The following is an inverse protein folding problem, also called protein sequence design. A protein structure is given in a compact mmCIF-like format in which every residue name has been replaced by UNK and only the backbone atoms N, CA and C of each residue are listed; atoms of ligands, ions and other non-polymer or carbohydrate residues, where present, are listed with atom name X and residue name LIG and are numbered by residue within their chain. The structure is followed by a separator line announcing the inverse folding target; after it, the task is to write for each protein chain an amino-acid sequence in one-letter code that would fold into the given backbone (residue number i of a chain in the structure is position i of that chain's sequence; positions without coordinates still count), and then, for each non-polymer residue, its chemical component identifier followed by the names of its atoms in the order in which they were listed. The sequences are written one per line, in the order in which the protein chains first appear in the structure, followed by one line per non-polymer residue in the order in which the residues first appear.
data_IF_878083546542
#
_entry.id   IF_878083546542
#
_cell.length_a   1.000
_cell.length_b   1.000
_cell.length_c   1.000
_cell.angle_alpha   90.00
_cell.angle_beta   90.00
_cell.angle_gamma   90.00
#
_symmetry.space_group_name_H-M   'P 1'
#
loop_
_entity.id
_entity.type
_entity.pdbx_description
1 polymer ?
#
# COMPACT_ATOMS: atom_id res chain seq x y z
N UNK A 1 16.74 -8.55 7.04
CA UNK A 1 15.71 -9.82 6.58
C UNK A 1 16.21 -9.90 4.90
N UNK A 2 15.60 -10.28 4.45
CA UNK A 2 15.74 -10.45 2.75
C UNK A 2 14.03 -10.60 2.37
N UNK A 3 13.95 -9.52 1.21
CA UNK A 3 12.29 -9.11 0.70
C UNK A 3 12.53 -10.06 -0.06
N UNK A 4 11.10 -10.68 -0.21
CA UNK A 4 10.59 -11.69 -1.13
C UNK A 4 10.35 -10.43 -2.77
N UNK A 5 10.66 -11.06 -3.63
CA UNK A 5 10.48 -10.44 -4.82
C UNK A 5 8.96 -10.72 -5.66
N UNK A 6 8.32 -9.87 -5.84
CA UNK A 6 6.39 -9.69 -6.20
C UNK A 6 6.77 -9.02 -8.17
N UNK A 7 5.98 -9.40 -8.41
CA UNK A 7 5.02 -8.90 -9.87
C UNK A 7 4.28 -7.46 -9.61
N UNK A 8 4.00 -6.48 -10.22
CA UNK A 8 3.37 -5.36 -10.12
C UNK A 8 1.82 -6.28 -9.54
N UNK A 9 1.48 -6.87 -10.72
CA UNK A 9 0.21 -7.30 -10.16
C UNK A 9 -0.24 -8.42 -8.86
N UNK A 10 1.14 -9.15 -8.92
CA UNK A 10 0.83 -9.98 -7.54
C UNK A 10 0.81 -9.02 -6.15
N UNK A 11 1.86 -7.85 -5.97
CA UNK A 11 1.49 -6.95 -4.77
C UNK A 11 0.21 -5.68 -5.10
N UNK A 12 0.05 -5.85 -6.14
CA UNK A 12 -1.21 -5.42 -5.88
C UNK A 12 -2.54 -6.16 -5.33
N UNK A 13 -2.61 -7.21 -6.21
CA UNK A 13 -3.83 -7.90 -5.59
C UNK A 13 -3.76 -8.35 -3.68
N UNK A 14 -1.72 -8.48 -3.70
CA UNK A 14 -1.60 -8.68 -1.96
C UNK A 14 -2.45 -7.91 -1.48
N UNK A 15 -1.82 -6.15 -1.39
CA UNK A 15 -2.34 -5.12 -0.83
C UNK A 15 -4.07 -4.85 -0.71
N UNK A 16 -4.52 -4.96 -1.84
CA UNK A 16 -5.99 -5.02 -2.09
C UNK A 16 -6.60 -5.96 -1.01
N UNK A 17 -6.28 -7.49 -0.82
CA UNK A 17 -6.58 -8.52 0.51
C UNK A 17 -6.08 -7.71 1.18
N UNK A 18 -5.00 -7.32 1.86
CA UNK A 18 -4.74 -6.75 3.02
C UNK A 18 -5.42 -5.52 3.54
N UNK A 19 -5.87 -4.71 2.57
CA UNK A 19 -6.73 -2.91 2.84
C UNK A 19 -8.16 -3.80 2.49
N UNK A 20 -8.24 -4.43 2.51
CA UNK A 20 -9.93 -4.95 2.74
C UNK A 20 -9.96 -6.10 3.71
N UNK A 21 -9.12 -6.49 3.86
CA UNK A 21 -9.20 -7.12 5.85
C UNK A 21 -9.16 -6.36 6.73
N UNK A 22 -9.00 -4.87 6.87
CA UNK A 22 -8.60 -4.32 8.02
C UNK A 22 -9.73 -3.31 8.02
N UNK A 23 -10.45 -3.39 8.72
CA UNK A 23 -11.54 -2.07 8.95
C UNK A 23 -11.12 -1.36 9.35
N UNK A 24 -9.72 -1.07 10.23
CA UNK A 24 -9.56 0.52 10.18
C UNK A 24 -9.03 1.31 9.12
N UNK A 25 -9.34 0.66 7.85
CA UNK A 25 -8.93 1.31 6.76
C UNK A 25 -10.27 1.60 5.86
N UNK A 26 -11.58 1.00 6.41
CA UNK A 26 -12.55 1.23 5.81
C UNK A 26 -12.87 0.80 4.52
N UNK A 27 -13.87 1.24 3.94
CA UNK A 27 -14.11 1.24 2.29
C UNK A 27 -12.94 2.33 1.40
N UNK A 28 -11.81 1.39 1.32
CA UNK A 28 -10.52 2.20 0.26
C UNK A 28 -10.28 1.15 -0.38
N UNK A 29 -9.77 1.78 -1.82
CA UNK A 29 -9.39 1.80 -2.81
C UNK A 29 -7.82 1.71 -3.54
N UNK A 30 -7.43 0.29 -3.21
CA UNK A 30 -5.58 0.55 -3.90
C UNK A 30 -5.89 1.44 -5.38
N UNK A 31 -5.59 2.53 -5.50
CA UNK A 31 -5.44 3.47 -6.63
C UNK A 31 -4.14 3.81 -7.68
N UNK A 32 -2.86 3.78 -7.04
CA UNK A 32 -1.72 3.47 -7.82
C UNK A 32 -0.61 2.51 -7.23
N UNK A 33 0.10 2.65 -8.18
CA UNK A 33 1.62 1.56 -7.53
C UNK A 33 2.63 2.38 -8.64
N UNK A 34 3.61 2.60 -7.61
CA UNK A 34 4.98 3.54 -8.55
C UNK A 34 6.22 2.24 -8.33
N UNK A 35 6.46 2.05 -9.36
CA UNK A 35 8.50 1.68 -9.16
C UNK A 35 9.58 2.68 -8.78
N UNK A 36 10.27 2.92 -8.53
CA UNK A 36 11.07 3.88 -7.99
C UNK A 36 12.81 3.07 -7.98
N UNK A 37 13.62 3.71 -8.58
CA UNK A 37 14.89 3.43 -8.51
C UNK A 37 15.62 3.91 -7.21
N UNK A 38 16.16 2.74 -6.77
CA UNK A 38 16.37 2.67 -5.28
C UNK A 38 17.23 3.93 -5.04
N UNK A 39 16.94 5.39 -5.00
CA UNK A 39 17.86 6.42 -5.14
C UNK A 39 18.99 6.40 -3.57
N UNK A 40 18.22 6.53 -2.79
CA UNK A 40 18.54 6.46 -1.23
C UNK A 40 17.57 5.81 -0.28
N UNK A 41 16.29 5.76 -0.60
CA UNK A 41 15.41 5.33 0.77
C UNK A 41 15.09 4.08 0.74
N UNK A 42 15.66 3.24 -0.03
CA UNK A 42 15.37 1.56 0.35
C UNK A 42 14.36 1.18 -0.28
N UNK A 43 13.28 2.08 -0.66
CA UNK A 43 12.01 1.54 -1.10
C UNK A 43 11.92 1.22 -2.85
N UNK A 44 11.72 0.21 -3.01
CA UNK A 44 11.67 0.30 -5.08
C UNK A 44 10.21 0.45 -5.51
N UNK A 45 9.25 0.49 -4.24
CA UNK A 45 7.60 0.73 -4.45
C UNK A 45 6.76 1.88 -3.46
N UNK A 46 5.83 2.21 -4.57
CA UNK A 46 5.22 3.05 -4.02
C UNK A 46 3.49 2.16 -4.23
N UNK A 47 2.70 2.69 -3.28
CA UNK A 47 0.99 3.16 -3.37
C UNK A 47 0.67 3.68 -2.59
N UNK A 48 -0.81 4.12 -3.71
CA UNK A 48 -1.54 5.23 -3.06
C UNK A 48 -3.12 4.98 -3.08
N UNK A 49 -4.03 5.07 -2.24
CA UNK A 49 -5.14 4.50 -1.81
C UNK A 49 -6.15 5.91 -2.47
N UNK A 50 -7.48 5.18 -2.94
CA UNK A 50 -8.57 6.37 -2.35
C UNK A 50 -9.47 5.83 -1.78
N UNK A 51 -10.15 6.91 -1.28
CA UNK A 51 -11.51 6.57 -0.36
C UNK A 51 -12.84 7.21 -0.75
N UNK A 52 -13.60 6.51 -0.86
CA UNK A 52 -14.94 6.92 -1.80
C UNK A 52 -15.34 8.44 -0.78
N UNK A 53 -15.98 9.66 -1.76
CA UNK A 53 -15.98 10.62 -1.03
C UNK A 53 -17.45 11.19 -0.28
N UNK A 54 -17.35 10.42 1.17
CA UNK A 54 -17.91 10.57 1.71
C UNK A 54 -17.04 11.65 2.98
N UNK A 55 -17.74 13.24 3.49
CA UNK A 55 -16.88 13.88 4.44
C UNK A 55 -16.92 13.07 5.62
N UNK A 56 -16.33 12.32 6.03
CA UNK A 56 -15.89 11.38 7.11
C UNK A 56 -14.84 12.08 8.36
N UNK A 57 -15.11 12.56 9.28
CA UNK A 57 -14.11 12.89 9.95
C UNK A 57 -13.03 12.05 10.72
N UNK A 58 -13.39 10.94 9.75
CA UNK A 58 -12.56 9.20 10.02
C UNK A 58 -11.18 9.41 9.05
N UNK A 59 -11.77 9.97 7.99
CA UNK A 59 -10.27 10.09 7.10
C UNK A 59 -8.78 10.12 7.14
N UNK A 60 -8.82 10.90 8.10
CA UNK A 60 -6.85 11.14 8.48
C UNK A 60 -6.85 9.40 9.13
N UNK A 61 -7.68 9.06 9.74
CA UNK A 61 -7.12 7.88 10.92
C UNK A 61 -7.19 6.68 9.59
N UNK A 62 -8.48 7.26 8.58
CA UNK A 62 -8.18 5.34 7.49
C UNK A 62 -7.14 5.90 6.67
N UNK A 63 -6.53 6.80 6.54
CA UNK A 63 -5.48 7.51 5.49
C UNK A 63 -4.18 6.69 6.79
N UNK A 64 -4.28 7.07 7.85
CA UNK A 64 -3.08 6.58 8.72
C UNK A 64 -2.77 4.65 8.28
N UNK A 65 -4.15 4.40 8.65
CA UNK A 65 -3.85 3.12 8.57
C UNK A 65 -3.44 2.26 7.53
N UNK A 66 -4.24 2.60 6.34
CA UNK A 66 -3.77 2.40 5.08
C UNK A 66 -2.20 2.60 4.70
N UNK A 67 -1.92 3.70 4.84
CA UNK A 67 -0.29 4.30 5.07
C UNK A 67 0.92 2.74 6.08
N UNK A 68 0.14 3.13 6.88
CA UNK A 68 0.67 1.27 8.14
C UNK A 68 0.90 0.65 7.34
N UNK A 69 0.06 -0.23 6.70
CA UNK A 69 -0.24 -1.30 5.75
C UNK A 69 0.67 -1.43 4.87
N UNK A 70 0.95 -0.37 3.58
CA UNK A 70 1.72 0.24 2.70
C UNK A 70 3.18 0.16 3.14
N UNK A 71 3.53 0.66 4.42
CA UNK A 71 4.90 0.64 5.09
C UNK A 71 5.30 -0.50 5.04
N UNK A 72 4.85 -1.45 6.19
CA UNK A 72 4.69 -2.46 6.41
C UNK A 72 5.11 -3.52 4.87
N UNK A 73 4.23 -3.32 4.28
CA UNK A 73 4.08 -4.28 3.11
C UNK A 73 5.66 -4.03 1.96
N UNK A 74 6.56 -2.75 2.54
CA UNK A 74 7.45 -2.41 1.72
C UNK A 74 8.52 -3.12 2.59
N UNK A 75 8.26 -3.50 3.69
CA UNK A 75 9.48 -4.26 4.12
C UNK A 75 9.82 -5.59 3.89
N UNK A 76 8.73 -5.79 3.28
CA UNK A 76 8.39 -7.02 3.22
C UNK A 76 8.78 -7.78 1.19
N UNK A 77 8.18 -6.59 0.98
CA UNK A 77 8.30 -6.85 -0.70
C UNK A 77 9.48 -6.12 -1.55
N UNK A 78 9.96 -6.59 -2.53
CA UNK A 78 10.33 -5.75 -3.86
C UNK A 78 9.51 -5.77 -4.94
N UNK A 79 9.37 -4.83 -5.65
CA UNK A 79 8.66 -4.77 -7.12
C UNK A 79 9.85 -5.44 -7.87
N UNK A 80 9.41 -6.74 -8.94
CA UNK A 80 10.24 -6.99 -9.58
C UNK A 80 9.87 -6.07 -10.65
N UNK A 81 10.89 -5.24 -11.55
CA UNK A 81 11.11 -5.34 -13.18
C UNK A 81 10.45 -5.90 -13.75
#
# INVERSE_FOLDING_TARGET
MRRDAKTRSELMAILNQFLNNNPECGECELHAMRGHQPDHTGCNWSAEVDFPREPDDHLPTRLAAAKSIIVVMREQYNLLQ
#
